data_IF_749379447609
#
_entry.id   IF_749379447609
#
_cell.length_a   1.000
_cell.length_b   1.000
_cell.length_c   1.000
_cell.angle_alpha   90.00
_cell.angle_beta   90.00
_cell.angle_gamma   90.00
#
_symmetry.space_group_name_H-M   'P 1'
#
loop_
_entity.id
_entity.type
_entity.pdbx_description
1 polymer ?
#
# COMPACT_ATOMS: atom_id res chain seq x y z
N UNK A 1 4.01 87.47 -32.60
CA UNK A 1 4.02 89.13 -31.83
C UNK A 1 3.77 88.74 -30.66
N UNK A 2 4.45 89.53 -30.39
CA UNK A 2 4.49 91.27 -29.36
C UNK A 2 4.03 90.65 -28.16
N UNK A 3 4.74 90.97 -26.58
CA UNK A 3 5.97 91.70 -26.50
C UNK A 3 5.14 92.09 -24.69
N UNK A 4 6.52 92.31 -24.04
CA UNK A 4 6.72 93.03 -22.91
C UNK A 4 6.03 93.10 -21.92
N UNK A 5 6.36 93.10 -21.07
CA UNK A 5 7.92 93.91 -20.52
C UNK A 5 7.32 94.83 -19.21
N UNK A 6 8.34 94.55 -17.82
CA UNK A 6 9.06 94.96 -16.99
C UNK A 6 8.09 95.24 -15.24
N UNK A 7 8.53 94.77 -14.74
CA UNK A 7 9.20 95.42 -13.41
C UNK A 7 8.00 95.75 -12.14
N UNK A 8 7.96 95.33 -11.25
CA UNK A 8 8.20 96.30 -10.06
C UNK A 8 9.00 95.72 -8.97
N UNK A 9 10.32 96.28 -8.41
CA UNK A 9 10.60 95.39 -7.33
C UNK A 9 9.89 96.18 -6.08
N UNK A 10 9.27 95.55 -5.01
CA UNK A 10 9.58 95.47 -3.44
C UNK A 10 9.63 94.60 -2.30
N UNK A 11 11.03 95.13 -1.62
CA UNK A 11 11.56 94.71 -0.57
C UNK A 11 10.34 94.00 0.46
N UNK A 12 9.99 93.12 1.54
CA UNK A 12 10.10 92.67 2.60
C UNK A 12 10.47 91.55 3.41
N UNK A 13 11.30 91.75 3.95
CA UNK A 13 11.91 90.73 4.83
C UNK A 13 11.04 90.06 5.60
N UNK A 14 10.94 88.37 5.81
CA UNK A 14 10.24 87.77 6.26
C UNK A 14 11.59 86.95 6.69
N UNK A 15 11.25 86.94 8.13
CA UNK A 15 12.54 85.94 8.74
C UNK A 15 11.92 83.99 8.19
N UNK A 16 13.40 83.75 8.16
CA UNK A 16 13.48 82.47 7.70
C UNK A 16 13.53 81.30 8.96
N UNK A 17 12.27 80.37 9.24
CA UNK A 17 12.82 79.85 10.35
C UNK A 17 13.42 78.35 9.35
N UNK A 18 14.41 78.22 10.12
CA UNK A 18 15.00 76.31 9.15
C UNK A 18 13.47 75.57 9.44
N UNK A 19 13.09 75.18 8.58
CA UNK A 19 12.19 73.89 8.73
C UNK A 19 13.04 72.84 8.80
N UNK A 20 13.38 72.19 9.86
CA UNK A 20 13.97 70.97 10.00
C UNK A 20 13.27 69.71 9.01
N UNK A 21 13.74 69.24 8.06
CA UNK A 21 12.88 68.12 7.09
C UNK A 21 13.17 67.06 7.83
N UNK A 22 12.56 66.46 8.76
CA UNK A 22 12.03 65.11 9.05
C UNK A 22 12.89 64.20 7.94
N UNK A 23 13.81 63.79 7.49
CA UNK A 23 14.50 63.09 6.99
C UNK A 23 13.23 61.42 7.59
N UNK A 24 12.40 61.00 6.30
CA UNK A 24 11.76 59.88 6.79
C UNK A 24 12.43 58.46 6.25
N UNK A 25 12.96 58.07 7.70
CA UNK A 25 13.87 56.54 7.72
C UNK A 25 13.38 55.77 6.12
N UNK A 26 13.55 55.49 5.35
CA UNK A 26 13.39 54.41 4.58
C UNK A 26 12.81 53.30 5.35
N UNK A 27 11.32 52.57 4.78
CA UNK A 27 10.98 51.24 4.96
C UNK A 27 11.79 50.09 5.22
N UNK A 28 11.93 49.71 6.63
CA UNK A 28 12.87 48.28 6.78
C UNK A 28 12.09 47.33 5.70
N UNK A 29 12.57 47.26 4.53
CA UNK A 29 12.35 46.11 4.02
C UNK A 29 12.86 44.85 4.74
N UNK A 30 11.56 44.14 5.33
CA UNK A 30 11.39 43.00 5.51
C UNK A 30 11.90 41.98 4.84
N UNK A 31 13.53 41.26 4.84
CA UNK A 31 13.96 40.60 3.69
C UNK A 31 13.75 39.04 4.29
N UNK A 32 12.28 38.64 4.34
CA UNK A 32 11.83 37.48 4.19
C UNK A 32 12.77 36.46 3.76
N UNK A 33 13.84 36.14 4.50
CA UNK A 33 14.52 35.00 4.14
C UNK A 33 13.94 33.70 4.22
N UNK A 34 13.01 32.92 3.07
CA UNK A 34 12.69 31.90 2.77
C UNK A 34 13.55 31.14 2.79
N UNK A 35 13.26 30.71 4.46
CA UNK A 35 14.42 29.27 4.82
C UNK A 35 13.56 28.07 4.00
N UNK A 36 14.10 27.84 2.97
CA UNK A 36 13.33 26.16 2.45
C UNK A 36 13.96 25.41 3.32
N UNK A 37 13.37 24.94 4.52
CA UNK A 37 14.11 23.53 4.92
C UNK A 37 13.65 22.20 4.04
N UNK A 38 14.83 22.26 3.15
CA UNK A 38 14.64 20.85 2.63
C UNK A 38 14.82 19.76 3.62
N UNK A 39 13.65 19.31 4.50
CA UNK A 39 13.36 18.54 5.22
C UNK A 39 13.70 17.28 4.18
N UNK A 40 15.02 16.43 4.52
CA UNK A 40 14.99 14.87 3.91
C UNK A 40 13.94 14.06 4.16
N UNK A 41 12.79 13.72 2.82
CA UNK A 41 11.68 12.88 3.29
C UNK A 41 11.66 11.60 3.73
N UNK A 42 10.76 11.91 5.37
CA UNK A 42 11.01 10.83 6.21
C UNK A 42 11.35 9.46 5.74
N UNK A 43 10.74 8.93 4.42
CA UNK A 43 10.35 7.68 4.10
C UNK A 43 9.25 6.60 4.40
N UNK A 44 8.62 5.55 4.46
CA UNK A 44 7.82 5.23 4.84
C UNK A 44 7.67 5.30 6.27
N UNK A 45 6.25 5.41 6.27
CA UNK A 45 6.05 5.87 8.31
C UNK A 45 6.07 4.02 8.82
N UNK A 46 7.18 3.96 10.05
CA UNK A 46 7.12 3.10 10.68
C UNK A 46 6.07 3.63 12.37
N UNK A 47 5.20 2.69 12.56
CA UNK A 47 3.97 2.39 13.51
C UNK A 47 5.38 2.14 14.84
N UNK A 48 5.15 2.48 15.93
CA UNK A 48 5.65 2.17 17.20
C UNK A 48 4.88 1.64 18.39
N UNK A 49 5.54 0.54 18.73
CA UNK A 49 4.52 -0.04 19.75
C UNK A 49 5.41 -0.60 20.95
N UNK A 50 5.09 -0.24 22.02
CA UNK A 50 5.98 -0.43 23.14
C UNK A 50 5.23 -0.92 24.38
N UNK A 51 5.89 -1.51 24.84
CA UNK A 51 6.03 -2.59 26.55
C UNK A 51 6.93 -2.23 27.19
N UNK A 52 6.66 -0.93 28.14
CA UNK A 52 8.40 -0.96 28.83
C UNK A 52 9.35 -0.40 28.43
N UNK A 53 10.52 -1.02 28.33
CA UNK A 53 11.56 -0.89 27.74
C UNK A 53 11.48 -1.75 25.89
N UNK A 54 10.63 -2.42 25.84
CA UNK A 54 10.56 -2.93 24.33
C UNK A 54 9.90 -2.71 23.51
N UNK A 55 10.31 -2.50 22.29
CA UNK A 55 9.83 -2.04 21.25
C UNK A 55 9.67 -2.42 19.86
N UNK A 56 8.25 -2.99 19.20
CA UNK A 56 8.02 -3.23 18.27
C UNK A 56 7.98 -2.35 17.16
N UNK A 57 8.98 -1.87 15.93
CA UNK A 57 8.26 -0.97 15.22
C UNK A 57 7.79 -2.36 13.99
N UNK A 58 6.67 -1.60 13.10
CA UNK A 58 6.07 -2.06 12.21
C UNK A 58 5.97 -1.13 10.84
N UNK A 59 5.92 -1.58 9.92
CA UNK A 59 6.33 -1.46 8.53
C UNK A 59 5.50 -1.57 7.34
N UNK A 60 4.46 -0.68 7.22
CA UNK A 60 3.20 -0.74 6.98
C UNK A 60 3.76 -0.90 5.12
N UNK A 61 3.71 -1.96 4.49
CA UNK A 61 3.56 -2.09 2.75
C UNK A 61 2.44 -1.90 2.27
N UNK A 62 2.86 -1.06 0.83
CA UNK A 62 2.02 -0.91 -0.14
C UNK A 62 1.62 -2.03 -1.36
N UNK A 63 0.99 -2.32 -2.09
CA UNK A 63 0.60 -2.98 -3.20
C UNK A 63 -0.61 -2.64 -3.87
N UNK A 64 0.07 -2.35 -5.47
CA UNK A 64 0.80 -2.19 -6.08
C UNK A 64 1.74 -0.91 -6.04
N UNK A 65 3.16 -1.29 -6.43
CA UNK A 65 4.00 -0.41 -6.61
C UNK A 65 4.88 -0.18 -7.66
N UNK A 66 5.08 0.75 -8.09
CA UNK A 66 5.89 1.35 -9.37
C UNK A 66 7.27 -0.15 -9.39
N UNK A 67 7.87 -0.33 -10.42
CA UNK A 67 8.36 -1.57 -10.62
C UNK A 67 10.08 -0.68 -9.91
N UNK A 68 10.18 0.19 -10.29
CA UNK A 68 11.35 1.13 -10.00
C UNK A 68 11.39 2.04 -8.69
N UNK A 69 10.51 1.49 -8.12
CA UNK A 69 10.39 2.57 -6.68
C UNK A 69 11.37 2.54 -5.94
N UNK A 70 12.42 3.99 -5.88
CA UNK A 70 13.40 3.74 -4.81
C UNK A 70 12.85 5.14 -3.67
N UNK A 71 12.72 3.91 -2.55
CA UNK A 71 12.03 4.34 -1.45
C UNK A 71 13.50 4.40 -0.24
N UNK A 72 13.21 5.61 0.67
CA UNK A 72 14.15 5.51 1.50
C UNK A 72 14.22 4.30 2.89
N UNK A 73 15.08 3.40 2.92
CA UNK A 73 15.51 2.81 3.68
C UNK A 73 16.16 2.86 5.27
N UNK A 74 16.62 4.06 5.20
CA UNK A 74 17.36 4.87 6.37
C UNK A 74 16.69 4.50 7.71
N UNK A 75 15.65 4.59 7.81
CA UNK A 75 14.71 4.11 9.30
C UNK A 75 14.86 3.08 9.55
N UNK A 76 14.21 2.25 8.58
CA UNK A 76 13.95 0.70 8.31
C UNK A 76 15.68 0.04 8.72
N UNK A 77 16.98 0.87 8.21
CA UNK A 77 17.93 0.52 8.50
C UNK A 77 18.32 0.72 9.62
N UNK A 78 18.71 1.57 10.55
CA UNK A 78 19.03 2.39 11.34
C UNK A 78 17.80 1.02 12.66
N UNK A 79 16.81 0.63 12.30
CA UNK A 79 16.05 -0.36 13.78
C UNK A 79 16.47 -1.73 12.95
N UNK A 80 16.79 -2.13 11.95
CA UNK A 80 17.51 -3.73 11.59
C UNK A 80 19.16 -3.69 12.16
N UNK A 81 19.90 -2.66 12.33
CA UNK A 81 20.76 -2.42 12.96
C UNK A 81 20.91 -2.82 14.26
N UNK A 82 19.84 -2.68 14.88
CA UNK A 82 19.89 -2.86 16.57
C UNK A 82 18.61 -4.12 17.21
N UNK A 83 18.37 -4.70 15.75
CA UNK A 83 17.20 -5.45 16.23
C UNK A 83 16.97 -6.65 16.15
N UNK A 84 16.96 -7.09 17.19
CA UNK A 84 16.57 -8.90 17.68
C UNK A 84 16.05 -9.66 16.36
N UNK A 85 15.19 -9.25 16.01
CA UNK A 85 14.30 -10.08 15.56
C UNK A 85 13.14 -8.94 14.37
N UNK A 86 13.16 -9.99 13.11
CA UNK A 86 12.00 -9.38 12.24
C UNK A 86 10.67 -10.48 12.11
N UNK A 87 10.01 -9.83 11.80
CA UNK A 87 8.87 -10.86 10.96
C UNK A 87 8.61 -10.13 9.87
N UNK A 88 8.61 -11.15 9.16
CA UNK A 88 7.95 -10.42 7.61
C UNK A 88 6.46 -10.57 7.58
N UNK A 89 5.89 -10.32 6.20
CA UNK A 89 4.97 -9.91 5.96
C UNK A 89 4.47 -11.64 5.08
N UNK A 90 5.72 -12.65 4.94
CA UNK A 90 5.28 -13.68 4.50
C UNK A 90 5.37 -14.98 5.49
N UNK A 91 4.92 -16.29 4.87
CA UNK A 91 4.77 -17.33 5.97
C UNK A 91 6.00 -18.29 4.90
N UNK A 92 6.20 -19.60 5.94
CA UNK A 92 6.58 -20.84 5.53
C UNK A 92 5.35 -21.74 5.47
N UNK A 93 5.23 -22.04 4.09
CA UNK A 93 4.20 -22.99 3.76
C UNK A 93 4.52 -24.03 3.49
N UNK A 94 4.07 -25.21 4.56
CA UNK A 94 4.57 -26.57 4.28
C UNK A 94 3.28 -27.28 3.33
N UNK A 95 3.41 -28.11 2.38
CA UNK A 95 2.45 -29.32 2.07
C UNK A 95 3.14 -30.40 1.58
N UNK A 96 2.73 -30.96 2.30
CA UNK A 96 3.06 -32.90 2.09
C UNK A 96 2.74 -33.18 0.42
N UNK A 97 3.00 -32.67 -0.53
CA UNK A 97 3.00 -33.49 -2.00
C UNK A 97 3.59 -33.96 -2.35
N UNK A 98 3.84 -34.97 -2.22
CA UNK A 98 4.60 -36.47 -2.70
C UNK A 98 4.32 -36.08 -4.84
N UNK A 99 5.27 -36.97 -5.78
CA UNK A 99 4.97 -36.32 -7.30
C UNK A 99 3.76 -36.73 -7.82
N UNK A 100 3.14 -37.93 -7.30
CA UNK A 100 1.62 -38.12 -7.72
C UNK A 100 0.59 -37.19 -7.64
N UNK A 101 0.54 -36.71 -5.84
CA UNK A 101 0.03 -36.17 -5.43
C UNK A 101 -0.01 -34.36 -6.67
N UNK A 102 0.93 -34.24 -6.56
CA UNK A 102 1.30 -32.86 -7.21
C UNK A 102 0.72 -32.99 -8.89
N UNK A 103 1.00 -33.94 -9.23
CA UNK A 103 -0.19 -34.22 -10.74
C UNK A 103 -1.28 -34.68 -10.51
N UNK A 104 -1.93 -34.83 -9.48
CA UNK A 104 -3.12 -35.00 -9.43
C UNK A 104 -4.11 -33.46 -9.09
N UNK A 105 -2.77 -32.86 -8.13
CA UNK A 105 -3.56 -31.06 -8.07
C UNK A 105 -3.69 -30.49 -8.98
N UNK A 106 -2.32 -30.42 -9.83
CA UNK A 106 -2.05 -29.73 -10.99
C UNK A 106 -3.45 -29.80 -11.97
N UNK A 107 -4.02 -31.05 -12.13
CA UNK A 107 -5.03 -31.97 -13.15
C UNK A 107 -6.02 -31.07 -12.41
N UNK A 108 -6.49 -31.76 -11.31
CA UNK A 108 -7.70 -31.11 -10.46
C UNK A 108 -7.98 -29.37 -10.61
N UNK A 109 -6.64 -29.17 -10.83
CA UNK A 109 -6.30 -26.81 -11.03
C UNK A 109 -6.61 -26.65 -12.38
N UNK A 110 -6.27 -27.72 -13.24
CA UNK A 110 -6.59 -27.08 -14.63
C UNK A 110 -7.92 -27.57 -14.96
N UNK A 111 -8.80 -28.38 -14.36
CA UNK A 111 -10.19 -28.87 -14.24
C UNK A 111 -11.02 -27.91 -13.72
N UNK A 112 -10.54 -27.24 -12.38
CA UNK A 112 -11.09 -26.14 -11.95
C UNK A 112 -11.06 -24.30 -12.10
N UNK A 113 -9.91 -24.51 -13.65
CA UNK A 113 -9.56 -23.00 -13.66
C UNK A 113 -11.07 -22.32 -14.60
N UNK A 114 -11.20 -23.54 -15.46
CA UNK A 114 -12.61 -23.39 -16.60
C UNK A 114 -13.86 -23.16 -15.49
N UNK A 115 -14.84 -22.12 -16.39
CA UNK A 115 -16.69 -22.31 -15.95
C UNK A 115 -16.75 -24.25 -16.37
N UNK A 116 -17.90 -24.07 -15.44
CA UNK A 116 -19.05 -25.33 -15.72
C UNK A 116 -19.26 -25.38 -17.28
N UNK A 117 -19.51 -26.55 -17.70
CA UNK A 117 -19.78 -26.92 -19.03
C UNK A 117 -19.26 -26.05 -20.13
N UNK A 118 -17.81 -25.90 -19.86
CA UNK A 118 -17.06 -24.93 -20.91
C UNK A 118 -17.31 -23.77 -21.30
N UNK A 119 -18.33 -23.37 -20.42
CA UNK A 119 -18.73 -21.68 -20.87
C UNK A 119 -17.53 -20.88 -21.02
N UNK A 120 -17.73 -19.58 -21.97
CA UNK A 120 -17.22 -18.61 -21.99
C UNK A 120 -17.84 -17.85 -20.85
N UNK A 121 -16.76 -16.58 -20.55
CA UNK A 121 -17.25 -15.39 -19.90
C UNK A 121 -17.96 -14.58 -20.58
N UNK A 122 -18.24 -14.46 -21.45
CA UNK A 122 -19.42 -13.99 -22.47
C UNK A 122 -20.76 -14.62 -21.91
N UNK A 123 -20.78 -15.77 -21.85
CA UNK A 123 -21.85 -16.61 -21.55
C UNK A 123 -22.45 -16.72 -19.90
N UNK A 124 -20.99 -16.15 -19.28
CA UNK A 124 -21.49 -16.14 -17.67
C UNK A 124 -21.75 -14.94 -16.97
N UNK A 125 -21.36 -13.91 -17.34
CA UNK A 125 -21.40 -12.56 -17.15
C UNK A 125 -22.40 -11.74 -18.21
N UNK A 126 -22.88 -11.05 -17.12
CA UNK A 126 -24.05 -9.97 -17.92
C UNK A 126 -23.49 -9.52 -19.21
N UNK A 127 -24.07 -9.10 -19.95
CA UNK A 127 -23.85 -8.26 -21.06
C UNK A 127 -22.92 -6.70 -21.17
N UNK A 128 -23.31 -6.29 -19.95
CA UNK A 128 -22.77 -5.21 -18.99
C UNK A 128 -21.53 -5.47 -18.95
N UNK A 129 -21.18 -6.39 -17.85
CA UNK A 129 -20.38 -6.88 -17.34
C UNK A 129 -19.25 -6.84 -18.19
N UNK A 130 -19.64 -8.12 -18.95
CA UNK A 130 -18.34 -8.65 -20.09
C UNK A 130 -18.09 -7.74 -21.37
N UNK A 131 -18.81 -6.54 -21.47
CA UNK A 131 -18.49 -5.62 -22.09
C UNK A 131 -17.48 -4.12 -21.03
N UNK A 132 -17.42 -4.19 -20.25
CA UNK A 132 -16.76 -3.54 -19.48
C UNK A 132 -15.28 -4.52 -19.19
N UNK A 133 -15.84 -5.80 -19.27
CA UNK A 133 -14.50 -6.82 -19.30
C UNK A 133 -13.85 -6.98 -20.37
N UNK A 134 -14.00 -7.34 -21.17
CA UNK A 134 -13.53 -7.27 -22.79
C UNK A 134 -13.14 -5.68 -23.34
N UNK A 135 -13.37 -4.51 -22.76
CA UNK A 135 -12.57 -3.17 -22.89
C UNK A 135 -11.15 -3.16 -22.17
N UNK A 136 -11.41 -4.01 -21.03
CA UNK A 136 -9.53 -3.35 -20.17
C UNK A 136 -9.19 -4.81 -20.70
N UNK A 137 -9.81 -5.98 -20.77
CA UNK A 137 -8.78 -6.86 -21.30
C UNK A 137 -8.29 -6.76 -22.98
N UNK A 138 -8.83 -5.71 -24.05
CA UNK A 138 -8.26 -5.54 -25.02
C UNK A 138 -7.23 -4.76 -24.71
N UNK A 139 -7.17 -3.81 -23.76
CA UNK A 139 -6.23 -2.89 -23.24
C UNK A 139 -5.04 -3.51 -22.77
N UNK A 140 -4.96 -4.21 -21.77
CA UNK A 140 -4.43 -5.10 -20.89
C UNK A 140 -3.40 -6.57 -20.95
N UNK A 141 -4.70 -7.16 -21.99
CA UNK A 141 -4.38 -8.75 -22.05
C UNK A 141 -4.91 -9.20 -23.76
N UNK A 142 -4.72 -8.46 -24.63
CA UNK A 142 -5.42 -8.79 -25.78
C UNK A 142 -4.73 -9.45 -26.57
N UNK A 143 -3.74 -10.21 -26.11
CA UNK A 143 -2.91 -11.47 -26.96
C UNK A 143 -3.58 -12.75 -26.08
N UNK A 144 -3.91 -12.29 -25.00
CA UNK A 144 -4.49 -13.58 -23.82
C UNK A 144 -6.22 -14.05 -24.04
N UNK A 145 -6.19 -15.26 -24.84
CA UNK A 145 -7.75 -15.68 -25.69
C UNK A 145 -8.10 -16.73 -24.40
N UNK A 146 -7.33 -17.50 -23.66
CA UNK A 146 -7.55 -18.09 -22.77
C UNK A 146 -8.38 -17.57 -21.30
N UNK A 147 -7.75 -16.76 -20.95
CA UNK A 147 -8.75 -15.40 -20.02
C UNK A 147 -10.46 -15.85 -20.32
N UNK A 148 -11.03 -15.60 -21.62
CA UNK A 148 -12.42 -15.90 -21.63
C UNK A 148 -12.78 -17.08 -21.48
N UNK A 149 -12.45 -18.27 -21.18
CA UNK A 149 -13.15 -19.76 -20.68
C UNK A 149 -12.57 -19.53 -19.65
N UNK A 150 -11.87 -18.93 -18.66
CA UNK A 150 -11.89 -18.84 -17.11
C UNK A 150 -12.50 -18.68 -16.18
N UNK A 151 -12.77 -19.31 -15.06
CA UNK A 151 -13.81 -18.78 -13.67
C UNK A 151 -14.01 -17.46 -13.53
N UNK A 152 -14.91 -16.19 -13.28
CA UNK A 152 -14.99 -14.99 -13.33
C UNK A 152 -13.89 -14.64 -12.08
N UNK A 153 -13.80 -15.18 -11.07
CA UNK A 153 -12.24 -14.96 -9.82
C UNK A 153 -11.21 -15.35 -10.27
N UNK A 154 -11.07 -15.58 -11.58
CA UNK A 154 -9.35 -16.40 -12.27
C UNK A 154 -8.95 -15.48 -13.14
N UNK A 155 -10.12 -14.78 -13.84
CA UNK A 155 -10.45 -14.14 -15.18
C UNK A 155 -9.55 -12.43 -14.59
N UNK A 156 -10.47 -12.31 -13.44
CA UNK A 156 -10.36 -11.22 -12.64
C UNK A 156 -9.00 -11.04 -12.11
N UNK A 157 -8.64 -11.95 -11.45
CA UNK A 157 -6.73 -11.91 -11.24
C UNK A 157 -5.92 -11.80 -12.22
N UNK A 158 -5.85 -12.54 -13.24
CA UNK A 158 -5.28 -12.66 -14.29
C UNK A 158 -5.38 -10.94 -15.07
N UNK A 159 -6.51 -10.20 -15.36
CA UNK A 159 -6.65 -9.21 -16.00
C UNK A 159 -5.95 -8.38 -14.93
N UNK A 160 -6.07 -8.42 -13.50
CA UNK A 160 -5.54 -7.45 -12.67
C UNK A 160 -3.63 -7.38 -12.94
N UNK A 161 -3.56 -9.14 -13.04
CA UNK A 161 -1.94 -8.93 -12.78
C UNK A 161 -1.24 -8.39 -14.47
N UNK A 162 -1.67 -8.76 -15.39
CA UNK A 162 -1.96 -8.02 -16.42
C UNK A 162 -1.89 -6.26 -16.75
N UNK A 163 -2.67 -6.11 -16.30
CA UNK A 163 -2.88 -4.35 -16.23
C UNK A 163 -2.06 -4.19 -15.19
N UNK A 164 -1.33 -4.66 -13.64
CA UNK A 164 -0.52 -4.36 -13.61
C UNK A 164 0.81 -3.76 -13.98
N UNK A 165 1.22 -4.94 -14.61
CA UNK A 165 2.29 -5.16 -15.58
C UNK A 165 2.99 -3.95 -16.21
N UNK A 166 1.45 -3.90 -17.49
CA UNK A 166 1.80 -3.11 -18.34
C UNK A 166 1.66 -1.96 -17.99
N UNK A 167 1.01 -1.17 -16.73
CA UNK A 167 0.91 0.21 -16.12
C UNK A 167 2.21 0.12 -15.43
N UNK A 168 3.34 -0.54 -15.90
CA UNK A 168 4.65 -0.25 -14.76
C UNK A 168 5.01 -0.64 -13.31
N UNK A 169 3.91 -1.05 -13.01
CA UNK A 169 3.60 -1.77 -11.65
C UNK A 169 4.29 -3.09 -11.66
N UNK A 170 3.98 -3.54 -9.82
CA UNK A 170 4.20 -4.58 -9.51
C UNK A 170 3.73 -4.69 -8.46
N UNK A 171 2.93 -5.92 -7.96
CA UNK A 171 2.26 -6.62 -6.65
C UNK A 171 3.16 -7.58 -6.21
N UNK A 172 4.44 -7.44 -6.49
CA UNK A 172 5.44 -8.53 -6.01
C UNK A 172 6.04 -7.58 -4.52
N UNK A 173 6.27 -8.54 -3.52
CA UNK A 173 6.11 -7.60 -2.27
C UNK A 173 8.18 -7.58 -2.71
N UNK A 174 8.64 -6.66 -3.17
CA UNK A 174 9.90 -5.96 -3.35
C UNK A 174 10.27 -5.33 -1.91
N UNK A 175 9.58 -4.79 -1.57
CA UNK A 175 10.05 -4.41 -0.19
C UNK A 175 9.99 -5.13 1.25
N UNK A 176 9.30 -6.26 1.11
CA UNK A 176 9.59 -7.02 2.24
C UNK A 176 10.92 -7.85 1.77
N UNK A 177 11.35 -8.53 0.69
CA UNK A 177 12.36 -8.75 0.15
C UNK A 177 13.50 -8.06 0.62
N UNK A 178 13.72 -6.90 0.48
CA UNK A 178 14.38 -5.54 0.58
C UNK A 178 14.84 -5.67 1.91
N UNK A 179 13.53 -5.57 3.03
CA UNK A 179 14.08 -5.88 4.79
C UNK A 179 14.24 -7.17 5.07
N UNK A 180 13.98 -7.77 4.36
CA UNK A 180 14.90 -9.12 4.51
C UNK A 180 16.08 -9.23 4.63
N UNK A 181 16.51 -8.51 2.88
CA UNK A 181 17.44 -8.85 2.54
C UNK A 181 18.80 -8.21 3.80
N UNK A 182 18.38 -6.58 3.91
CA UNK A 182 18.86 -5.83 5.24
C UNK A 182 18.70 -6.56 6.21
N UNK A 183 17.95 -7.50 6.65
CA UNK A 183 17.82 -8.36 8.44
C UNK A 183 19.23 -9.54 7.97
N UNK A 184 19.53 -9.99 7.03
CA UNK A 184 20.19 -10.68 6.91
C UNK A 184 21.86 -10.18 6.85
N UNK A 185 21.61 -9.01 6.54
CA UNK A 185 23.38 -8.13 6.15
C UNK A 185 23.58 -8.46 7.78
N UNK A 186 22.30 -7.59 8.73
CA UNK A 186 22.63 -6.92 9.94
C UNK A 186 22.03 -8.35 10.83
N UNK A 187 22.29 -9.77 10.35
CA UNK A 187 22.26 -10.75 11.35
C UNK A 187 21.67 -11.11 11.73
N UNK A 188 19.66 -10.58 11.72
CA UNK A 188 18.74 -10.10 12.50
C UNK A 188 17.91 -11.77 12.27
N UNK A 189 17.54 -11.94 13.78
CA UNK A 189 17.14 -13.44 12.85
C UNK A 189 15.32 -13.32 12.53
N UNK A 190 15.04 -14.04 11.61
CA UNK A 190 13.85 -14.02 10.75
C UNK A 190 12.97 -14.97 11.43
N UNK A 191 11.99 -14.57 11.94
CA UNK A 191 10.91 -15.20 12.64
C UNK A 191 9.33 -14.92 11.80
N UNK A 192 9.04 -16.08 11.56
CA UNK A 192 7.45 -16.27 10.55
C UNK A 192 6.81 -16.94 10.92
N UNK A 193 5.31 -17.07 10.69
CA UNK A 193 3.96 -17.90 10.67
C UNK A 193 4.50 -19.08 10.04
N UNK A 194 4.17 -20.37 10.66
CA UNK A 194 4.59 -21.47 9.96
C UNK A 194 3.40 -22.26 9.73
N UNK A 195 3.02 -22.36 8.49
CA UNK A 195 1.39 -22.91 7.88
C UNK A 195 1.60 -24.15 7.31
N UNK A 196 1.27 -24.99 7.52
CA UNK A 196 0.98 -26.71 6.61
C UNK A 196 -0.42 -26.81 6.65
N UNK A 197 -0.11 -26.98 5.44
CA UNK A 197 -1.65 -27.64 4.46
C UNK A 197 -1.63 -28.95 4.77
N UNK A 198 -2.34 -29.49 5.15
CA UNK A 198 -2.95 -30.96 5.34
C UNK A 198 -3.29 -31.63 4.65
N UNK A 199 -4.18 -31.15 3.80
CA UNK A 199 -5.27 -31.12 2.74
C UNK A 199 -5.23 -30.10 1.37
N UNK A 200 -4.36 -29.94 0.23
CA UNK A 200 -4.05 -29.41 -0.64
C UNK A 200 -5.19 -29.58 -1.54
N UNK A 201 -5.30 -31.19 -1.60
CA UNK A 201 -6.53 -31.25 -2.29
C UNK A 201 -8.12 -30.69 -2.48
N UNK A 202 -8.51 -31.26 -0.90
CA UNK A 202 -9.79 -30.71 -0.64
C UNK A 202 -9.38 -29.41 -0.27
N UNK A 203 -8.80 -28.77 -0.05
CA UNK A 203 -8.67 -26.83 -0.18
C UNK A 203 -8.64 -26.41 -1.46
N UNK A 204 -8.46 -26.97 -3.03
CA UNK A 204 -8.85 -26.57 -4.01
C UNK A 204 -10.24 -26.70 -4.32
N UNK A 205 -10.56 -28.17 -4.18
CA UNK A 205 -11.90 -28.86 -4.12
C UNK A 205 -13.01 -27.78 -3.19
N UNK A 206 -12.73 -27.22 -2.51
CA UNK A 206 -13.76 -26.31 -1.67
C UNK A 206 -13.45 -24.67 -2.54
N UNK A 207 -12.73 -24.42 -3.01
CA UNK A 207 -12.24 -23.18 -3.93
C UNK A 207 -13.26 -23.05 -5.00
N UNK A 208 -13.36 -24.59 -5.62
CA UNK A 208 -14.09 -25.20 -6.60
C UNK A 208 -15.45 -24.37 -6.49
N UNK A 209 -15.78 -24.63 -5.17
CA UNK A 209 -17.18 -24.68 -4.79
C UNK A 209 -17.52 -23.26 -4.08
N UNK A 210 -16.87 -22.19 -4.48
CA UNK A 210 -17.25 -20.60 -4.21
C UNK A 210 -18.31 -20.10 -5.04
N UNK A 211 -19.41 -19.75 -4.58
CA UNK A 211 -20.20 -19.11 -5.22
C UNK A 211 -20.17 -18.36 -6.18
N UNK A 212 -21.28 -18.67 -7.30
CA UNK A 212 -20.75 -18.08 -8.63
C UNK A 212 -21.12 -16.35 -8.26
N UNK A 213 -21.99 -15.64 -7.29
CA UNK A 213 -22.18 -14.31 -6.96
C UNK A 213 -21.16 -13.75 -6.43
N UNK A 214 -20.20 -14.56 -5.52
CA UNK A 214 -18.73 -14.20 -5.01
C UNK A 214 -18.00 -14.00 -6.16
N UNK A 215 -17.89 -14.74 -7.06
CA UNK A 215 -16.68 -14.55 -7.84
C UNK A 215 -17.01 -13.46 -9.20
N UNK A 216 -18.52 -13.45 -9.60
CA UNK A 216 -19.13 -12.29 -10.38
C UNK A 216 -19.14 -10.67 -9.29
N UNK A 217 -18.99 -10.78 -8.00
CA UNK A 217 -18.60 -9.92 -7.12
C UNK A 217 -17.47 -9.65 -7.10
N UNK A 218 -16.00 -10.35 -7.02
CA UNK A 218 -15.22 -10.02 -7.07
C UNK A 218 -14.39 -9.45 -8.70
N UNK A 219 -15.15 -10.07 -9.88
CA UNK A 219 -14.80 -9.63 -11.18
C UNK A 219 -15.14 -7.99 -10.83
N UNK A 220 -16.24 -7.84 -10.65
CA UNK A 220 -17.07 -6.31 -10.93
C UNK A 220 -15.86 -5.36 -9.89
N UNK A 221 -15.48 -5.68 -8.86
CA UNK A 221 -14.99 -5.14 -7.74
C UNK A 221 -13.46 -4.98 -8.38
N UNK A 222 -12.82 -5.60 -9.13
CA UNK A 222 -11.84 -6.02 -10.40
C UNK A 222 -11.91 -4.99 -11.21
N UNK A 223 -13.17 -4.45 -11.88
CA UNK A 223 -13.10 -3.91 -12.67
C UNK A 223 -13.67 -2.38 -12.51
N UNK A 224 -13.85 -1.94 -11.52
CA UNK A 224 -14.24 -0.54 -10.88
C UNK A 224 -12.49 -0.36 -10.38
N UNK A 225 -11.54 -1.48 -9.98
CA UNK A 225 -10.36 -1.24 -10.00
C UNK A 225 -9.67 -0.57 -10.64
N UNK A 226 -9.72 -1.10 -12.06
CA UNK A 226 -9.03 -0.75 -13.32
C UNK A 226 -9.63 0.17 -13.81
N UNK A 227 -10.44 0.57 -13.74
CA UNK A 227 -10.81 2.00 -14.52
C UNK A 227 -10.48 2.89 -13.39
N UNK A 228 -10.78 2.73 -12.24
CA UNK A 228 -10.94 4.10 -11.35
C UNK A 228 -9.07 4.19 -10.46
N UNK A 229 -8.51 3.30 -9.85
CA UNK A 229 -7.79 3.40 -8.60
C UNK A 229 -6.34 2.77 -9.52
N UNK A 230 -6.53 2.38 -10.84
CA UNK A 230 -5.18 2.59 -11.23
C UNK A 230 -4.20 3.49 -11.46
N UNK A 231 -4.93 4.02 -11.98
CA UNK A 231 -4.26 5.93 -12.20
C UNK A 231 -3.83 6.22 -11.03
N UNK A 232 -4.39 5.90 -9.72
CA UNK A 232 -4.13 6.99 -8.71
C UNK A 232 -2.61 5.83 -8.10
N UNK A 233 -2.35 4.66 -8.49
CA UNK A 233 -1.56 3.84 -7.72
C UNK A 233 -0.04 4.14 -7.68
N UNK A 234 0.15 5.54 -8.78
CA UNK A 234 1.57 6.19 -8.68
C UNK A 234 1.72 6.90 -7.27
N UNK A 235 0.68 7.95 -7.46
CA UNK A 235 0.51 9.27 -6.47
C UNK A 235 0.39 8.17 -5.26
N UNK A 236 -0.16 7.02 -4.85
CA UNK A 236 -0.08 6.06 -3.47
C UNK A 236 0.99 5.49 -3.04
N UNK A 237 1.57 5.47 -3.97
CA UNK A 237 3.43 5.04 -4.23
C UNK A 237 3.70 6.14 -3.52
N UNK A 238 4.15 7.17 -4.14
CA UNK A 238 4.17 8.36 -3.40
C UNK A 238 4.39 9.14 -2.33
N UNK A 239 2.92 8.85 -1.65
CA UNK A 239 2.74 9.39 -0.48
C UNK A 239 3.00 8.23 0.57
N UNK A 240 3.43 7.10 0.52
CA UNK A 240 3.50 5.81 0.93
C UNK A 240 5.32 6.08 0.97
N UNK A 241 5.93 6.57 -0.16
CA UNK A 241 7.29 6.80 0.55
C UNK A 241 7.83 8.02 1.17
N UNK A 242 7.05 8.47 0.97
CA UNK A 242 6.62 10.04 1.96
C UNK A 242 6.36 9.90 3.35
N UNK A 243 5.60 8.73 3.29
CA UNK A 243 5.40 8.65 4.77
C UNK A 243 4.08 9.67 5.27
N UNK A 244 3.18 9.86 4.20
CA UNK A 244 2.21 10.46 4.11
C UNK A 244 0.77 9.44 4.48
N UNK A 245 0.44 9.25 5.95
CA UNK A 245 -0.44 7.95 6.06
C UNK A 245 -1.88 8.71 6.29
N UNK A 246 -2.01 9.85 6.19
CA UNK A 246 -3.26 10.42 5.74
C UNK A 246 -3.75 10.61 4.90
N UNK A 247 -2.96 10.89 3.73
CA UNK A 247 -3.39 10.45 2.13
C UNK A 247 -3.38 9.36 1.80
N UNK A 248 -2.85 8.30 2.30
CA UNK A 248 -3.28 7.15 2.43
C UNK A 248 -4.36 6.57 2.90
N UNK A 249 -4.39 6.69 3.71
CA UNK A 249 -6.58 6.78 4.22
C UNK A 249 -7.02 7.25 3.76
N UNK A 250 -6.95 8.25 3.24
CA UNK A 250 -8.00 8.82 3.09
C UNK A 250 -8.60 8.41 1.29
N UNK A 251 -8.05 6.78 0.93
CA UNK A 251 -8.27 6.56 -0.87
C UNK A 251 -9.13 5.15 0.28
N UNK A 252 -10.07 5.24 -1.08
CA UNK A 252 -11.19 4.06 -0.72
C UNK A 252 -10.66 2.90 -1.51
N UNK A 253 -8.70 2.87 -1.89
CA UNK A 253 -8.58 1.49 -2.69
C UNK A 253 -8.65 0.17 -1.41
N UNK A 254 -8.77 0.57 -0.59
CA UNK A 254 -8.69 -0.46 0.67
C UNK A 254 -9.87 -1.44 0.86
N UNK A 255 -11.21 -0.91 0.27
CA UNK A 255 -12.31 -1.72 0.62
C UNK A 255 -12.26 -2.77 -0.52
N UNK A 256 -12.00 -2.83 -1.66
CA UNK A 256 -12.33 -3.10 -3.46
C UNK A 256 -11.09 -4.33 -3.13
N UNK A 257 -10.27 -4.40 -2.35
CA UNK A 257 -9.28 -5.51 -2.11
C UNK A 257 -9.83 -6.40 -1.64
N UNK A 258 -10.48 -6.02 -0.39
CA UNK A 258 -11.66 -7.21 0.48
C UNK A 258 -12.54 -8.00 -0.25
N UNK A 259 -13.14 -7.55 -1.55
CA UNK A 259 -14.33 -8.38 -1.98
C UNK A 259 -13.68 -9.95 -2.83
N UNK A 260 -12.27 -9.81 -3.06
CA UNK A 260 -11.84 -10.80 -3.90
C UNK A 260 -12.03 -11.92 -2.45
N UNK A 261 -11.00 -11.38 -1.55
CA UNK A 261 -10.63 -11.79 -0.73
C UNK A 261 -11.58 -12.26 0.40
N UNK A 262 -12.89 -11.81 0.82
CA UNK A 262 -13.81 -12.35 0.98
C UNK A 262 -14.51 -13.66 0.39
N UNK A 263 -14.47 -13.51 -0.59
CA UNK A 263 -14.80 -14.77 -1.76
C UNK A 263 -14.39 -15.91 -1.41
N UNK A 264 -12.87 -15.77 -1.57
CA UNK A 264 -12.21 -16.40 -0.99
C UNK A 264 -11.95 -17.32 0.32
N UNK A 265 -12.20 -16.68 1.33
CA UNK A 265 -12.64 -17.19 2.72
C UNK A 265 -13.77 -17.48 2.53
N UNK A 266 -15.53 -17.42 1.89
CA UNK A 266 -16.33 -18.32 1.85
C UNK A 266 -15.68 -20.06 2.24
N UNK A 267 -14.46 -20.57 1.87
CA UNK A 267 -13.71 -22.20 1.99
C UNK A 267 -13.14 -22.17 3.24
N UNK A 268 -13.71 -22.75 3.83
CA UNK A 268 -13.58 -23.17 5.39
C UNK A 268 -12.55 -23.47 5.58
N UNK A 269 -11.80 -24.35 4.75
CA UNK A 269 -10.15 -24.40 4.72
C UNK A 269 -9.46 -23.34 4.53
N UNK A 270 -9.52 -22.63 3.60
CA UNK A 270 -8.94 -21.50 2.64
C UNK A 270 -9.09 -20.23 4.44
N UNK A 271 -10.12 -20.36 4.80
CA UNK A 271 -10.42 -19.36 6.27
C UNK A 271 -9.73 -19.86 7.40
N UNK A 272 -9.50 -21.18 7.33
CA UNK A 272 -8.78 -21.79 8.61
C UNK A 272 -7.45 -21.73 8.42
N UNK A 273 -6.77 -21.44 6.91
CA UNK A 273 -4.99 -21.32 6.83
C UNK A 273 -5.08 -19.59 7.59
N UNK A 274 -6.10 -19.03 6.93
CA UNK A 274 -5.95 -17.40 7.32
C UNK A 274 -5.57 -17.02 8.55
N UNK A 275 -6.77 -18.10 9.23
CA UNK A 275 -6.78 -17.15 10.74
C UNK A 275 -5.66 -18.43 11.61
N UNK A 276 -5.10 -19.73 11.35
CA UNK A 276 -3.42 -19.84 11.58
C UNK A 276 -2.31 -18.78 11.65
N UNK A 277 -2.34 -18.65 10.06
CA UNK A 277 -1.66 -17.11 10.01
C UNK A 277 -1.48 -15.53 10.52
N UNK A 278 -2.55 -15.25 11.05
CA UNK A 278 -3.50 -14.03 12.00
C UNK A 278 -2.89 -14.46 13.50
N UNK A 279 -3.16 -15.64 14.04
CA UNK A 279 -2.76 -16.19 15.19
C UNK A 279 -1.64 -16.44 15.10
N UNK A 280 -0.62 -16.75 14.63
CA UNK A 280 0.89 -17.26 14.69
C UNK A 280 1.45 -15.83 14.69
N UNK A 281 1.20 -14.97 13.72
CA UNK A 281 1.75 -13.66 13.14
C UNK A 281 1.45 -13.00 14.50
N UNK A 282 0.47 -12.86 15.33
CA UNK A 282 0.07 -12.25 16.51
C UNK A 282 0.74 -12.61 17.59
N UNK A 283 0.95 -14.04 17.92
CA UNK A 283 2.01 -14.89 19.12
C UNK A 283 3.46 -14.08 18.37
N UNK A 284 4.18 -14.49 17.67
CA UNK A 284 5.25 -13.58 17.32
C UNK A 284 5.12 -11.98 17.90
N UNK A 285 4.23 -11.58 17.19
CA UNK A 285 4.57 -9.57 18.25
C UNK A 285 4.52 -9.22 19.68
N UNK A 286 3.28 -10.99 20.19
CA UNK A 286 3.31 -10.24 21.32
C UNK A 286 4.80 -10.95 22.22
N UNK A 287 5.51 -12.31 21.47
CA UNK A 287 6.74 -12.60 22.43
C UNK A 287 7.54 -11.70 21.80
N UNK A 288 7.73 -10.60 20.83
CA UNK A 288 8.76 -9.71 20.42
C UNK A 288 8.12 -8.23 21.75
N UNK A 289 7.19 -8.13 21.51
CA UNK A 289 6.65 -7.00 22.91
C UNK A 289 7.38 -6.99 24.31
N UNK A 290 7.16 -8.72 24.50
CA UNK A 290 7.51 -9.40 25.85
C UNK A 290 9.21 -9.51 25.78
N UNK A 291 9.48 -10.07 25.31
CA UNK A 291 11.35 -10.57 25.38
C UNK A 291 12.40 -10.33 24.44
N UNK A 292 12.04 -9.14 23.98
CA UNK A 292 12.61 -8.39 23.10
C UNK A 292 13.03 -7.27 22.84
N UNK A 293 14.40 -6.43 22.90
CA UNK A 293 14.51 -4.88 23.31
C UNK A 293 13.77 -4.13 21.76
N UNK A 294 14.34 -4.68 20.85
CA UNK A 294 13.90 -3.83 19.63
C UNK A 294 13.61 -5.25 18.22
N UNK A 295 12.16 -4.92 17.91
CA UNK A 295 11.89 -5.75 17.16
C UNK A 295 11.54 -4.97 15.40
N UNK A 296 11.49 -5.83 14.36
CA UNK A 296 10.97 -4.85 13.51
C UNK A 296 9.62 -6.37 12.73
N UNK A 297 8.43 -5.72 12.12
CA UNK A 297 7.48 -6.37 11.62
C UNK A 297 7.21 -5.92 10.19
N UNK A 298 6.43 -6.18 9.93
CA UNK A 298 5.99 -5.98 8.28
C UNK A 298 4.66 -6.30 8.09
N UNK A 299 4.16 -5.84 7.26
CA UNK A 299 2.56 -6.44 7.04
C UNK A 299 2.06 -5.34 6.31
N UNK A 300 1.13 -5.82 5.43
CA UNK A 300 0.43 -4.81 4.08
C UNK A 300 -0.19 -3.67 4.67
N UNK A 301 0.15 -2.56 4.60
CA UNK A 301 -0.80 -0.87 5.39
C UNK A 301 -2.25 -1.55 5.42
N UNK A 302 -3.13 -2.20 4.44
CA UNK A 302 -4.32 -2.26 4.73
C UNK A 302 -4.71 -2.50 6.48
N UNK A 303 -3.58 -3.66 6.49
CA UNK A 303 -3.93 -4.45 7.90
C UNK A 303 -3.73 -3.38 9.21
N UNK A 304 -3.01 -2.37 9.04
CA UNK A 304 -3.01 -1.30 9.58
C UNK A 304 -4.07 -0.18 10.12
N UNK A 305 -4.48 -0.38 8.68
CA UNK A 305 -6.25 0.84 8.90
C UNK A 305 -7.23 0.17 9.12
N UNK A 306 -6.98 -1.53 9.21
CA UNK A 306 -8.52 -1.95 9.48
C UNK A 306 -8.98 -1.24 11.30
N UNK A 307 -10.12 -1.10 10.79
CA UNK A 307 -10.97 -0.78 12.52
C UNK A 307 -11.30 -2.18 12.81
N UNK A 308 -11.09 -1.92 14.13
CA UNK A 308 -10.58 -3.27 15.14
C UNK A 308 -9.79 -4.33 14.41
N UNK A 309 -8.63 -3.59 14.07
CA UNK A 309 -7.72 -4.55 13.31
C UNK A 309 -6.19 -4.51 14.63
N UNK A 310 -4.97 -5.22 13.83
CA UNK A 310 -4.35 -5.29 15.00
C UNK A 310 -3.49 -4.39 15.38
N UNK A 311 -3.56 -2.86 15.25
CA UNK A 311 -3.31 -1.83 15.77
C UNK A 311 -4.28 -1.62 17.34
N UNK A 312 -5.94 -1.64 17.12
CA UNK A 312 -6.41 -1.87 17.99
C UNK A 312 -6.74 -2.64 19.23
N UNK A 313 -6.09 -4.01 18.22
CA UNK A 313 -5.91 -5.31 19.39
C UNK A 313 -4.62 -4.90 20.10
N UNK A 314 -3.72 -4.63 19.65
CA UNK A 314 -2.70 -3.94 20.91
C UNK A 314 -2.85 -3.28 21.58
N UNK A 315 -3.45 -1.76 21.41
CA UNK A 315 -3.83 -0.91 22.57
C UNK A 315 -5.18 -1.41 23.79
N UNK A 316 -5.70 -2.23 22.92
CA UNK A 316 -6.78 -3.24 24.35
C UNK A 316 -6.36 -4.11 25.32
N UNK A 317 -4.59 -4.13 24.59
CA UNK A 317 -3.82 -5.33 25.51
C UNK A 317 -2.91 -4.19 26.71
N UNK A 318 -3.20 -2.89 26.23
CA UNK A 318 -2.22 -1.87 26.99
C UNK A 318 -1.24 -1.63 26.38
N UNK A 319 -0.56 -2.10 25.09
CA UNK A 319 0.29 -1.38 24.57
C UNK A 319 0.40 -0.33 23.93
N UNK A 320 1.60 0.40 24.41
CA UNK A 320 1.42 2.28 23.77
C UNK A 320 2.05 2.05 22.30
N UNK A 321 0.67 2.65 21.29
CA UNK A 321 0.78 2.94 20.18
C UNK A 321 1.21 3.83 19.76
N UNK A 322 1.96 3.98 18.80
CA UNK A 322 2.61 5.96 18.46
C UNK A 322 2.43 5.20 16.64
N UNK A 323 1.79 6.11 16.15
CA UNK A 323 1.67 6.46 14.41
C UNK A 323 2.42 7.28 14.06
N UNK A 324 2.95 6.81 12.46
CA UNK A 324 4.20 7.89 12.50
C UNK A 324 3.66 9.46 12.11
#
# INVERSE_FOLDING_TARGET
MNGFAKEFALLLLAVATPLLAQEEAPPLEVVIEEVTVVGEAAGPGLWKIRNGDNTLYILGTLSPLPKKLEWRSREVERVLARADRLIPASSKVDADIGPISAVQLYLQYRKLRGNDDKQSLQQVLSPELFERFEKLRQKYAPRDKDILKRRPVLAAGELWREAISRSGLTSRNDVNKAVEKLARKNKVKIVQPELRIEDPKGTLAEVAQIPREAELACMKSTLDRLENDLALARQRAEDWSLGDIDALRSTNALAQQETCWSALMQSPKVATIRRQFDEQWLQLVYDSLENHSISLAVVPITELFKKNGVLDLLRSRGYLVEEP
#
